data_IF_433404281464
#
_entry.id   IF_433404281464
#
_cell.length_a   1.000
_cell.length_b   1.000
_cell.length_c   1.000
_cell.angle_alpha   90.00
_cell.angle_beta   90.00
_cell.angle_gamma   90.00
#
_symmetry.space_group_name_H-M   'P 1'
#
loop_
_entity.id
_entity.type
_entity.pdbx_description
1 polymer ?
#
# COMPACT_ATOMS: atom_id res chain seq x y z
N UNK A 1 1.16 11.20 24.27
CA UNK A 1 0.95 10.75 22.65
C UNK A 1 1.14 11.36 22.22
N UNK A 2 1.56 10.93 20.91
CA UNK A 2 1.76 11.70 19.62
C UNK A 2 0.40 12.02 18.47
N UNK A 3 0.61 13.30 18.09
CA UNK A 3 -1.01 13.64 17.74
C UNK A 3 -1.38 12.59 16.59
N UNK A 4 -0.40 12.18 15.50
CA UNK A 4 -0.57 10.68 14.97
C UNK A 4 -1.32 9.45 15.54
N UNK A 5 -0.07 9.57 16.68
CA UNK A 5 -1.20 8.05 17.02
C UNK A 5 -2.46 8.15 17.85
N UNK A 6 -2.42 9.41 18.53
CA UNK A 6 -3.85 10.10 19.16
C UNK A 6 -5.03 9.65 17.89
N UNK A 7 -4.77 10.15 16.80
CA UNK A 7 -5.71 10.23 15.21
C UNK A 7 -5.46 8.79 15.10
N UNK A 8 -5.07 7.88 14.97
CA UNK A 8 -4.74 6.77 14.75
C UNK A 8 -5.95 5.83 15.56
N UNK A 9 -5.98 6.10 17.02
CA UNK A 9 -6.95 5.57 17.58
C UNK A 9 -8.37 5.85 17.35
N UNK A 10 -8.26 7.24 17.27
CA UNK A 10 -9.82 7.48 16.88
C UNK A 10 -10.15 7.67 15.95
N UNK A 11 -9.36 7.23 14.63
CA UNK A 11 -9.64 6.35 13.50
C UNK A 11 -10.39 4.69 13.92
N UNK A 12 -9.27 4.06 14.11
CA UNK A 12 -9.65 2.91 14.92
C UNK A 12 -10.76 2.78 15.88
N UNK A 13 -11.43 3.84 17.16
CA UNK A 13 -12.95 3.58 17.33
C UNK A 13 -13.65 3.89 16.63
N UNK A 14 -13.67 4.62 15.95
CA UNK A 14 -14.83 4.87 14.42
C UNK A 14 -15.19 3.67 13.57
N UNK A 15 -14.00 2.49 13.63
CA UNK A 15 -14.23 1.34 13.09
C UNK A 15 -14.55 0.53 13.63
N UNK A 16 -14.22 0.59 15.10
CA UNK A 16 -15.02 -0.09 15.89
C UNK A 16 -16.32 -0.09 16.21
N UNK A 17 -16.74 1.08 16.09
CA UNK A 17 -18.40 1.32 16.40
C UNK A 17 -19.43 0.43 15.03
N UNK A 18 -18.26 0.30 14.33
CA UNK A 18 -19.26 -0.12 12.93
C UNK A 18 -18.70 -1.92 13.03
N UNK A 19 -17.60 -2.23 13.29
CA UNK A 19 -17.36 -3.87 13.28
C UNK A 19 -16.62 -4.27 14.11
N UNK A 20 -16.10 -5.32 14.79
CA UNK A 20 -15.41 -6.00 15.50
C UNK A 20 -14.69 -7.09 14.71
N UNK A 21 -14.27 -6.97 13.42
CA UNK A 21 -13.89 -7.47 11.96
C UNK A 21 -12.29 -7.44 12.36
N UNK A 22 -11.58 -8.96 12.57
CA UNK A 22 -10.11 -9.12 12.68
C UNK A 22 -9.66 -9.61 11.25
N UNK A 23 -9.24 -8.57 10.74
CA UNK A 23 -8.44 -8.97 9.59
C UNK A 23 -6.79 -9.78 10.17
N UNK A 24 -7.29 -10.76 8.86
CA UNK A 24 -5.46 -11.52 8.95
C UNK A 24 -4.42 -10.51 7.64
N UNK A 25 -5.40 -10.57 6.80
CA UNK A 25 -4.51 -9.66 5.43
C UNK A 25 -4.99 -8.78 5.13
N UNK A 26 -4.69 -7.32 4.70
CA UNK A 26 -4.78 -6.18 4.37
C UNK A 26 -4.26 -6.24 2.67
N UNK A 27 -4.92 -5.75 2.52
CA UNK A 27 -5.11 -5.77 0.35
C UNK A 27 -5.08 -3.99 -0.02
N UNK A 28 -4.20 -3.47 -0.39
CA UNK A 28 -4.29 -2.16 -1.22
C UNK A 28 -4.54 -2.31 -3.01
N UNK A 29 -5.78 -1.93 -3.11
CA UNK A 29 -6.03 -2.56 -5.05
C UNK A 29 -5.76 -0.59 -5.04
N UNK A 30 -4.84 -1.14 -6.45
CA UNK A 30 -4.53 -0.19 -7.64
C UNK A 30 -5.47 0.48 -8.09
N UNK A 31 -5.07 1.66 -9.21
CA UNK A 31 -5.83 2.00 -10.07
C UNK A 31 -6.33 0.27 -11.25
N UNK A 32 -7.45 0.48 -11.60
CA UNK A 32 -8.26 -0.53 -12.74
C UNK A 32 -8.22 -1.83 -11.61
N UNK A 33 -7.88 -1.98 -10.52
CA UNK A 33 -8.69 -3.41 -9.81
C UNK A 33 -9.53 -2.88 -8.58
N UNK A 34 -10.39 -1.73 -9.12
CA UNK A 34 -11.48 -1.59 -7.20
C UNK A 34 -12.32 -2.43 -7.11
N UNK A 35 -12.70 -3.21 -8.72
CA UNK A 35 -13.76 -4.14 -9.01
C UNK A 35 -13.28 -5.37 -8.14
N UNK A 36 -12.19 -5.62 -7.89
CA UNK A 36 -11.60 -7.33 -7.26
C UNK A 36 -12.40 -6.54 -5.30
N UNK A 37 -13.09 -5.88 -4.79
CA UNK A 37 -13.16 -5.91 -3.78
C UNK A 37 -15.05 -6.01 -3.94
N UNK A 38 -15.77 -6.36 -4.74
CA UNK A 38 -16.85 -6.46 -5.53
C UNK A 38 -17.17 -8.47 -5.77
N UNK A 39 -15.95 -8.68 -5.69
CA UNK A 39 -15.62 -10.17 -5.75
C UNK A 39 -15.94 -11.30 -4.79
N UNK A 40 -15.48 -10.62 -3.62
CA UNK A 40 -14.87 -11.16 -2.35
C UNK A 40 -16.27 -11.20 -1.17
N UNK A 41 -16.19 -12.22 -0.08
CA UNK A 41 -17.39 -12.62 0.20
C UNK A 41 -17.60 -11.00 1.27
N UNK A 42 -18.79 -10.52 1.32
CA UNK A 42 -18.27 -9.32 1.89
C UNK A 42 -18.73 -9.52 3.11
N UNK A 43 -18.68 -8.77 4.27
CA UNK A 43 -18.83 -9.14 5.94
C UNK A 43 -19.60 -7.07 6.06
N UNK A 44 -18.46 -6.37 5.66
CA UNK A 44 -19.81 -5.25 5.76
C UNK A 44 -18.28 -4.05 4.64
N UNK A 45 -18.90 -2.80 5.01
CA UNK A 45 -18.02 -1.64 4.29
C UNK A 45 -18.13 -0.66 5.29
N UNK A 46 -17.12 0.73 5.28
CA UNK A 46 -16.92 1.43 5.79
C UNK A 46 -16.36 2.51 5.03
N UNK A 47 -16.98 3.51 4.55
CA UNK A 47 -16.34 4.61 3.58
C UNK A 47 -15.82 5.58 4.87
N UNK A 48 -14.85 5.89 4.20
CA UNK A 48 -13.75 6.92 4.49
C UNK A 48 -14.23 8.42 5.51
N UNK A 49 -15.32 8.91 5.14
CA UNK A 49 -15.92 9.73 5.17
C UNK A 49 -16.86 9.32 6.73
N UNK A 50 -17.31 7.99 6.96
CA UNK A 50 -17.56 7.87 8.73
C UNK A 50 -16.12 7.85 9.58
N UNK A 51 -15.12 7.65 9.07
CA UNK A 51 -14.12 7.49 9.91
C UNK A 51 -13.46 9.02 10.48
N UNK A 52 -13.86 9.01 11.71
CA UNK A 52 -13.17 11.01 11.94
C UNK A 52 -11.97 10.73 11.80
N UNK A 53 -11.66 11.72 10.98
CA UNK A 53 -10.35 12.23 10.84
C UNK A 53 -9.53 11.64 9.75
N UNK A 54 -10.38 10.75 8.92
CA UNK A 54 -9.40 9.57 8.06
C UNK A 54 -9.19 10.57 6.53
N UNK A 55 -8.30 10.22 5.94
CA UNK A 55 -8.12 10.83 4.29
C UNK A 55 -9.09 10.78 3.30
N UNK A 56 -9.94 11.26 2.75
CA UNK A 56 -10.16 10.71 1.89
C UNK A 56 -9.74 11.15 0.13
N UNK A 57 -9.86 9.94 -0.54
CA UNK A 57 -9.23 10.08 -1.88
C UNK A 57 -10.05 10.62 -2.76
N UNK A 58 -9.29 11.34 -3.34
CA UNK A 58 -9.91 12.57 -4.40
C UNK A 58 -9.97 11.97 -5.82
N UNK A 59 -9.11 10.99 -6.25
CA UNK A 59 -9.25 10.31 -7.61
C UNK A 59 -10.19 9.93 -7.95
N UNK A 60 -10.25 9.98 -9.32
CA UNK A 60 -11.68 9.75 -9.75
C UNK A 60 -11.73 7.87 -10.43
N UNK A 61 -12.75 7.39 -9.88
CA UNK A 61 -12.50 5.73 -9.69
C UNK A 61 -12.60 5.22 -8.40
N UNK A 62 -11.72 5.79 -8.00
CA UNK A 62 -11.81 5.28 -6.06
C UNK A 62 -12.62 5.71 -5.25
N UNK A 63 -13.97 4.58 -4.81
CA UNK A 63 -14.86 4.51 -4.26
C UNK A 63 -14.55 4.91 -3.14
N UNK A 64 -13.30 4.67 -2.38
CA UNK A 64 -12.78 5.76 -0.89
C UNK A 64 -13.81 4.73 0.19
N UNK A 65 -13.43 3.84 0.44
CA UNK A 65 -13.95 2.60 1.85
C UNK A 65 -13.23 1.73 1.99
N UNK A 66 -13.45 1.38 3.37
CA UNK A 66 -12.76 -0.01 3.50
C UNK A 66 -14.23 -0.86 3.08
N UNK A 67 -13.80 -2.24 2.52
CA UNK A 67 -14.27 -3.13 2.53
C UNK A 67 -13.85 -4.94 3.52
N UNK A 68 -14.34 -5.11 4.47
CA UNK A 68 -14.34 -6.24 5.09
C UNK A 68 -15.04 -7.43 4.73
N UNK A 69 -14.55 -8.53 5.01
CA UNK A 69 -14.28 -9.87 4.32
C UNK A 69 -13.68 -11.32 4.26
N UNK A 70 -14.25 -11.64 3.13
CA UNK A 70 -13.47 -13.39 3.20
C UNK A 70 -13.12 -13.49 1.47
N UNK A 71 -11.85 -13.42 1.93
CA UNK A 71 -10.95 -14.22 0.47
C UNK A 71 -11.04 -15.74 0.72
N UNK A 72 -12.16 -16.60 -0.08
CA UNK A 72 -11.68 -18.27 0.71
C UNK A 72 -12.18 -18.00 1.91
N UNK A 73 -11.59 -18.79 2.71
CA UNK A 73 -11.26 -18.70 4.24
C UNK A 73 -10.72 -17.76 5.04
N UNK A 74 -10.14 -17.02 3.86
CA UNK A 74 -8.71 -15.38 4.71
C UNK A 74 -9.57 -14.71 5.24
N UNK A 75 -9.49 -14.09 6.19
CA UNK A 75 -10.45 -12.86 6.72
C UNK A 75 -9.24 -11.56 6.32
N UNK A 76 -10.11 -10.30 5.08
CA UNK A 76 -9.25 -10.01 4.41
C UNK A 76 -10.16 -8.18 5.23
N UNK A 77 -9.11 -7.17 4.68
CA UNK A 77 -8.95 -5.77 4.91
C UNK A 77 -9.05 -4.87 3.88
N UNK A 78 -9.91 -4.83 2.91
CA UNK A 78 -9.30 -4.12 1.39
C UNK A 78 -9.57 -2.86 1.39
N UNK A 79 -8.38 -1.88 1.33
CA UNK A 79 -8.54 -0.71 0.83
C UNK A 79 -9.32 -0.38 -0.42
N UNK A 80 -10.27 0.09 -1.01
CA UNK A 80 -10.99 -0.14 -2.30
C UNK A 80 -10.61 1.78 -2.27
N UNK A 81 -10.00 2.55 -2.85
CA UNK A 81 -10.02 3.84 -3.07
C UNK A 81 -8.47 4.04 -2.26
N UNK A 82 -7.26 4.34 -2.84
CA UNK A 82 -5.86 4.68 -2.30
C UNK A 82 -5.61 6.45 -2.09
N UNK A 83 -5.06 6.70 -1.19
CA UNK A 83 -4.73 8.38 -0.68
C UNK A 83 -3.37 8.16 -1.29
N UNK A 84 -3.21 9.28 -2.02
CA UNK A 84 -1.92 9.72 -3.03
C UNK A 84 -1.12 11.16 -1.87
N UNK A 85 0.03 10.93 -2.10
CA UNK A 85 0.86 12.30 -2.00
C UNK A 85 0.88 13.74 -2.50
N UNK A 86 -0.01 13.37 -3.81
CA UNK A 86 0.03 14.29 -4.72
C UNK A 86 -1.46 15.25 -4.06
N UNK A 87 -2.06 14.60 -3.63
CA UNK A 87 -3.53 14.83 -3.22
C UNK A 87 -3.61 16.13 -2.15
N UNK A 88 -1.93 16.24 -1.59
CA UNK A 88 -1.91 17.33 -0.90
C UNK A 88 -1.72 16.73 0.46
N UNK A 89 -2.10 15.48 0.71
CA UNK A 89 -2.12 15.22 1.87
C UNK A 89 -0.45 14.83 2.73
N UNK A 90 -0.12 15.16 3.84
CA UNK A 90 1.25 14.88 4.74
C UNK A 90 1.37 13.52 4.35
N UNK A 91 2.96 13.01 4.14
CA UNK A 91 3.13 11.70 4.10
C UNK A 91 2.65 11.01 5.19
N UNK A 92 2.22 11.35 6.67
CA UNK A 92 1.93 10.43 7.70
C UNK A 92 0.47 10.05 7.22
N UNK A 93 -0.63 11.05 6.65
CA UNK A 93 -1.84 11.50 6.54
C UNK A 93 -2.62 9.79 5.54
N UNK A 94 -1.41 10.22 4.04
CA UNK A 94 -0.81 8.62 2.89
C UNK A 94 -0.93 7.30 3.71
N UNK A 95 -0.13 6.90 4.77
CA UNK A 95 0.10 5.61 5.03
C UNK A 95 -0.73 5.72 6.37
N UNK A 96 -1.41 7.37 6.53
CA UNK A 96 -2.02 6.34 7.85
C UNK A 96 -3.37 4.79 7.54
N UNK A 97 -4.02 5.00 6.41
CA UNK A 97 -4.66 3.55 6.01
C UNK A 97 -3.85 2.33 6.56
N UNK A 98 -2.77 2.52 5.60
CA UNK A 98 -1.96 1.45 6.44
C UNK A 98 -1.49 1.00 7.66
N UNK A 99 -1.28 2.13 8.57
CA UNK A 99 -1.42 1.66 9.94
C UNK A 99 -2.91 1.40 10.64
N UNK A 100 -3.64 2.09 10.22
CA UNK A 100 -4.95 1.65 10.59
C UNK A 100 -5.23 0.44 10.27
N UNK A 101 -5.11 -0.46 9.53
CA UNK A 101 -5.37 -1.62 9.02
C UNK A 101 -4.40 -2.77 9.58
N UNK A 102 -3.04 -2.02 9.83
CA UNK A 102 -2.39 -2.99 10.90
C UNK A 102 -2.80 -3.14 12.43
N UNK A 103 -3.24 -1.69 12.67
CA UNK A 103 -4.07 -1.91 14.33
C UNK A 103 -5.72 -2.22 14.13
N UNK A 104 -6.50 -2.34 13.28
CA UNK A 104 -7.20 -3.86 12.67
C UNK A 104 -7.27 -5.28 13.19
N UNK A 105 -5.74 -5.43 13.39
CA UNK A 105 -5.05 -6.48 13.22
C UNK A 105 -4.63 -7.32 12.03
N UNK A 106 -4.84 -7.14 11.11
CA UNK A 106 -3.84 -7.65 9.36
C UNK A 106 -2.44 -7.62 10.04
N UNK A 107 -1.75 -8.75 9.61
CA UNK A 107 -0.42 -8.99 10.09
C UNK A 107 0.49 -9.31 8.06
N UNK A 108 -0.43 -8.89 7.54
CA UNK A 108 0.51 -9.21 6.22
C UNK A 108 -0.71 -8.24 5.18
N UNK A 109 0.41 -7.71 4.59
CA UNK A 109 -0.08 -6.40 3.34
C UNK A 109 0.19 -6.66 2.32
N UNK A 110 -1.05 -7.31 1.52
CA UNK A 110 -0.58 -7.11 -0.17
C UNK A 110 -1.38 -5.49 -1.02
N UNK A 111 0.04 -4.84 -1.45
CA UNK A 111 -0.02 -4.14 -1.78
C UNK A 111 0.08 -4.29 -3.56
N UNK A 112 -1.24 -3.65 -4.49
CA UNK A 112 -1.15 -3.23 -5.81
C UNK A 112 -0.95 -2.25 -6.46
N UNK A 113 -0.71 -1.99 -7.63
CA UNK A 113 -0.42 0.22 -8.22
C UNK A 113 -0.38 -0.61 -9.37
N UNK A 114 -1.03 -0.09 -10.58
CA UNK A 114 -0.49 0.49 -11.83
C UNK A 114 0.86 1.25 -11.84
N UNK A 115 1.78 1.32 -12.53
CA UNK A 115 2.80 1.52 -13.23
C UNK A 115 3.68 1.78 -14.16
N UNK A 116 4.67 2.80 -14.58
CA UNK A 116 5.19 2.78 -15.97
C UNK A 116 6.06 1.84 -15.93
N UNK A 117 6.64 1.46 -16.83
CA UNK A 117 8.03 0.20 -17.47
C UNK A 117 8.95 1.47 -17.88
N UNK A 118 9.99 1.09 -16.81
CA UNK A 118 11.03 1.64 -16.99
C UNK A 118 12.61 0.77 -17.53
N UNK A 119 11.82 -0.50 -17.11
CA UNK A 119 13.10 -1.77 -17.95
C UNK A 119 12.86 -1.93 -19.52
N UNK A 120 13.68 -2.10 -20.38
CA UNK A 120 13.00 -2.47 -21.72
C UNK A 120 12.52 -3.57 -21.96
N UNK A 121 12.79 -4.53 -21.68
CA UNK A 121 12.24 -6.45 -21.31
C UNK A 121 10.75 -5.70 -21.06
N UNK A 122 9.85 -5.19 -20.02
CA UNK A 122 9.11 -5.34 -20.02
C UNK A 122 7.76 -4.84 -20.83
N UNK A 123 6.45 -5.23 -21.01
CA UNK A 123 5.74 -4.73 -22.38
C UNK A 123 4.37 -4.52 -21.20
N UNK A 124 3.48 -3.58 -21.31
CA UNK A 124 2.82 -2.75 -21.43
C UNK A 124 1.76 -4.28 -21.22
N UNK A 125 0.85 -4.58 -19.84
CA UNK A 125 0.61 -5.64 -19.79
C UNK A 125 0.93 -6.56 -18.06
N UNK A 126 2.71 -6.50 -19.34
CA UNK A 126 3.13 -7.54 -17.79
C UNK A 126 2.63 -6.89 -15.95
N UNK A 127 3.08 -8.20 -15.36
CA UNK A 127 2.57 -7.83 -13.74
C UNK A 127 4.00 -8.20 -13.22
N UNK A 128 4.29 -7.30 -12.65
CA UNK A 128 5.97 -6.69 -12.19
C UNK A 128 5.48 -7.30 -10.22
N UNK A 129 6.47 -8.69 -9.65
CA UNK A 129 6.52 -8.40 -8.27
C UNK A 129 7.91 -7.13 -7.66
N UNK A 130 6.85 -6.70 -6.98
CA UNK A 130 8.20 -5.28 -6.49
C UNK A 130 9.03 -6.55 -5.53
N UNK A 131 10.34 -6.42 -5.71
CA UNK A 131 11.23 -6.90 -4.98
C UNK A 131 11.95 -6.23 -4.28
N UNK A 132 12.07 -4.78 -4.61
CA UNK A 132 12.58 -3.67 -3.98
C UNK A 132 12.51 -2.42 -4.21
N UNK A 133 12.48 -0.86 -3.43
CA UNK A 133 11.75 0.01 -3.64
C UNK A 133 13.01 1.23 -3.84
N UNK A 134 13.06 2.03 -4.27
CA UNK A 134 13.64 3.61 -4.53
C UNK A 134 12.57 4.52 -3.59
N UNK A 135 12.81 5.22 -3.29
CA UNK A 135 12.17 6.59 -2.42
C UNK A 135 12.57 7.55 -1.96
N UNK A 136 13.63 7.67 -2.98
CA UNK A 136 14.73 8.99 -2.35
C UNK A 136 14.08 10.62 -2.95
N UNK A 137 13.09 10.15 -3.92
CA UNK A 137 12.19 10.91 -4.76
C UNK A 137 11.29 11.72 -3.80
N UNK A 138 10.80 11.31 -2.57
CA UNK A 138 9.61 11.64 -2.06
C UNK A 138 9.73 11.30 -0.53
N UNK A 139 9.60 12.80 0.42
CA UNK A 139 9.63 12.43 2.02
C UNK A 139 9.04 11.07 2.18
N UNK A 140 10.24 10.62 3.41
CA UNK A 140 9.58 9.39 4.53
C UNK A 140 8.95 9.36 5.14
N UNK A 141 7.66 8.57 5.82
CA UNK A 141 6.53 8.08 6.87
C UNK A 141 7.18 8.32 7.75
N UNK A 142 8.22 8.08 7.70
CA UNK A 142 9.25 8.14 9.11
C UNK A 142 9.74 9.42 9.84
N UNK A 143 9.72 10.51 9.34
CA UNK A 143 10.38 11.68 9.77
C UNK A 143 9.63 12.15 10.58
N UNK A 144 10.19 12.81 11.73
CA UNK A 144 9.58 13.46 13.08
C UNK A 144 9.77 12.58 14.06
N UNK A 145 9.31 12.59 15.23
CA UNK A 145 9.60 11.89 16.19
C UNK A 145 8.85 10.25 16.17
N UNK A 146 9.56 9.72 16.89
CA UNK A 146 9.48 8.04 16.82
C UNK A 146 7.37 8.02 17.41
N UNK A 147 7.13 7.19 17.26
CA UNK A 147 6.13 6.95 17.51
C UNK A 147 6.30 5.53 18.36
N UNK A 148 6.86 4.89 19.26
CA UNK A 148 6.95 3.48 19.85
C UNK A 148 6.00 2.28 19.74
N UNK A 149 5.22 2.61 19.42
CA UNK A 149 3.89 2.46 20.00
C UNK A 149 3.51 1.42 18.01
N UNK A 150 4.21 1.94 17.41
CA UNK A 150 4.09 1.68 15.93
C UNK A 150 5.15 1.05 15.06
N UNK A 151 6.45 1.18 16.42
CA UNK A 151 7.63 0.51 15.51
C UNK A 151 8.73 1.48 16.22
N UNK A 152 10.32 0.60 15.80
CA UNK A 152 11.46 1.32 16.23
C UNK A 152 12.08 2.43 15.38
N UNK A 153 12.59 3.33 16.38
CA UNK A 153 12.92 4.62 15.23
C UNK A 153 13.97 4.43 14.18
N UNK A 154 15.05 3.57 13.99
CA UNK A 154 15.56 2.77 12.81
C UNK A 154 14.88 1.39 12.74
N UNK A 155 14.00 0.95 11.75
CA UNK A 155 13.63 -0.04 11.49
C UNK A 155 14.73 -0.57 9.84
N UNK A 156 14.79 -2.40 10.08
CA UNK A 156 15.77 -2.92 9.15
C UNK A 156 15.02 -2.77 7.80
N UNK A 157 14.94 -2.25 6.85
CA UNK A 157 14.78 -2.31 5.38
C UNK A 157 15.52 -3.21 4.19
N UNK A 158 16.45 -4.07 4.99
CA UNK A 158 17.40 -4.85 3.73
C UNK A 158 16.37 -6.10 3.32
N UNK A 159 14.65 -6.31 4.05
CA UNK A 159 13.95 -7.38 3.74
C UNK A 159 12.32 -6.50 3.67
N UNK A 160 12.04 -5.09 2.85
CA UNK A 160 10.75 -4.94 3.33
C UNK A 160 10.12 -5.78 2.28
N UNK A 161 9.89 -6.22 1.35
CA UNK A 161 9.16 -7.41 0.55
C UNK A 161 9.55 -8.78 1.35
N UNK A 162 8.90 -9.67 1.80
CA UNK A 162 9.21 -10.59 2.43
C UNK A 162 9.19 -11.77 1.08
N UNK A 163 10.52 -12.45 1.60
CA UNK A 163 11.48 -13.50 0.56
C UNK A 163 10.06 -14.63 0.33
N UNK A 164 9.99 -14.80 1.66
CA UNK A 164 8.14 -16.10 1.93
C UNK A 164 7.18 -15.26 1.12
N UNK A 165 7.34 -14.54 1.10
CA UNK A 165 5.74 -14.03 0.15
C UNK A 165 5.83 -14.24 -0.85
N UNK A 166 6.87 -13.81 -1.82
CA UNK A 166 7.14 -13.58 -2.98
C UNK A 166 7.69 -14.87 -3.64
N UNK A 167 7.73 -15.73 -2.69
CA UNK A 167 7.60 -17.01 -3.15
C UNK A 167 6.15 -17.95 -3.62
N UNK A 168 5.30 -17.56 -2.71
CA UNK A 168 4.08 -17.48 -2.37
C UNK A 168 3.73 -17.05 -4.03
N UNK A 169 3.44 -16.07 -4.41
CA UNK A 169 3.56 -15.30 -4.99
C UNK A 169 3.65 -15.46 -6.41
N UNK A 170 5.07 -16.37 -6.29
CA UNK A 170 5.86 -16.63 -7.64
C UNK A 170 4.98 -18.11 -8.17
N UNK A 171 4.97 -18.90 -6.77
CA UNK A 171 4.09 -20.49 -7.08
C UNK A 171 2.88 -19.97 -7.41
N UNK A 172 2.14 -19.02 -6.94
CA UNK A 172 0.48 -19.01 -7.08
C UNK A 172 0.47 -18.25 -9.01
N UNK A 173 1.56 -17.53 -9.27
CA UNK A 173 1.74 -17.07 -10.59
C UNK A 173 1.49 -18.24 -11.58
N UNK A 174 2.73 -19.46 -11.29
CA UNK A 174 3.19 -20.48 -12.03
C UNK A 174 1.89 -21.26 -12.24
N UNK A 175 0.99 -21.37 -10.98
CA UNK A 175 -0.35 -22.40 -10.60
C UNK A 175 -1.50 -21.32 -11.99
N UNK A 176 -1.69 -20.30 -12.27
CA UNK A 176 -2.21 -19.73 -13.00
C UNK A 176 -1.81 -19.55 -14.31
N UNK A 177 -0.50 -19.71 -14.46
CA UNK A 177 -0.13 -19.61 -16.25
C UNK A 177 -0.05 -18.50 -16.29
N UNK A 178 0.25 -17.18 -15.33
CA UNK A 178 0.69 -15.80 -15.17
C UNK A 178 2.15 -15.42 -15.90
N UNK A 179 2.61 -15.13 -16.84
CA UNK A 179 3.88 -14.34 -16.61
C UNK A 179 4.32 -13.24 -15.26
N UNK A 180 5.12 -13.35 -14.67
CA UNK A 180 5.55 -12.58 -13.65
C UNK A 180 7.14 -12.36 -14.07
N UNK A 181 7.20 -10.65 -13.98
CA UNK A 181 8.31 -9.97 -14.37
C UNK A 181 8.60 -9.50 -12.66
N UNK A 182 10.00 -9.54 -12.19
CA UNK A 182 10.33 -9.42 -11.21
C UNK A 182 11.59 -7.63 -11.33
N UNK A 183 11.35 -7.04 -10.30
CA UNK A 183 12.11 -6.07 -10.41
C UNK A 183 11.65 -4.81 -9.12
N UNK A 184 13.08 -3.44 -8.82
CA UNK A 184 12.70 -2.68 -8.45
C UNK A 184 11.42 -1.48 -8.97
N UNK A 185 11.07 -0.77 -7.53
CA UNK A 185 9.97 0.53 -7.98
C UNK A 185 10.71 1.45 -7.57
N UNK A 186 10.25 2.79 -8.44
CA UNK A 186 10.76 3.80 -7.73
C UNK A 186 9.94 4.48 -7.93
N UNK A 187 9.32 5.17 -6.41
CA UNK A 187 8.16 5.97 -6.40
C UNK A 187 8.84 7.58 -6.58
N UNK A 188 7.70 7.97 -7.28
CA UNK A 188 7.44 9.59 -7.43
C UNK A 188 6.65 10.54 -6.80
N UNK A 189 7.07 11.92 -6.57
CA UNK A 189 5.67 11.96 -5.86
C UNK A 189 4.32 12.35 -6.81
N UNK A 190 4.22 12.42 -8.29
CA UNK A 190 3.28 13.07 -9.31
C UNK A 190 2.95 14.89 -8.80
N UNK A 191 2.15 15.35 -9.56
CA UNK A 191 0.55 14.62 -10.19
C UNK A 191 1.12 14.25 -11.53
N UNK A 192 2.18 15.20 -11.92
CA UNK A 192 2.94 14.79 -13.13
C UNK A 192 3.62 13.30 -13.42
N UNK A 193 3.09 13.19 -14.87
CA UNK A 193 4.06 12.03 -15.17
C UNK A 193 5.72 12.06 -15.46
N UNK A 194 6.81 11.20 -15.15
CA UNK A 194 8.38 11.55 -15.70
C UNK A 194 8.07 12.30 -16.56
N UNK A 195 9.23 12.81 -16.67
CA UNK A 195 9.79 13.70 -17.81
C UNK A 195 10.71 12.39 -18.50
N UNK A 196 11.10 12.24 -19.53
CA UNK A 196 11.97 11.18 -20.03
C UNK A 196 13.71 11.69 -19.35
N UNK A 197 13.66 12.56 -18.79
CA UNK A 197 15.00 12.63 -18.19
C UNK A 197 14.77 11.81 -17.06
N UNK A 198 13.68 11.88 -16.24
CA UNK A 198 13.62 11.35 -15.11
C UNK A 198 13.27 9.68 -15.19
N UNK A 199 12.93 9.39 -16.25
CA UNK A 199 12.57 7.92 -16.45
C UNK A 199 14.51 7.23 -16.95
N UNK A 200 15.01 8.14 -17.05
CA UNK A 200 16.31 7.78 -17.62
C UNK A 200 17.13 7.42 -16.23
N UNK A 201 16.77 9.02 -15.51
CA UNK A 201 17.22 8.70 -14.21
C UNK A 201 17.13 7.54 -13.42
N UNK A 202 15.24 7.45 -13.46
CA UNK A 202 15.53 6.07 -12.56
C UNK A 202 16.05 4.71 -13.52
N UNK A 203 15.98 4.79 -14.53
CA UNK A 203 16.89 3.42 -14.91
C UNK A 203 17.88 3.15 -14.34
N UNK A 204 18.93 4.72 -14.61
CA UNK A 204 20.03 4.65 -13.74
C UNK A 204 20.17 4.16 -12.41
N UNK A 205 19.58 4.50 -11.35
CA UNK A 205 19.62 4.20 -10.49
C UNK A 205 18.85 2.57 -10.11
N UNK A 206 18.87 1.95 -11.08
CA UNK A 206 18.66 0.52 -10.62
C UNK A 206 16.78 0.58 -10.83
N UNK A 207 15.94 1.29 -11.34
CA UNK A 207 14.55 1.16 -11.35
C UNK A 207 13.65 0.47 -12.78
N UNK A 208 12.90 -0.32 -12.10
CA UNK A 208 12.38 -1.36 -13.03
C UNK A 208 11.01 -0.63 -13.84
N UNK A 209 10.74 -0.22 -12.66
CA UNK A 209 9.20 0.38 -12.85
C UNK A 209 9.17 1.92 -12.06
N UNK A 210 8.43 2.65 -12.42
CA UNK A 210 7.79 4.02 -11.67
C UNK A 210 6.60 4.11 -11.28
N UNK A 211 5.90 5.26 -10.11
CA UNK A 211 5.05 5.27 -9.60
C UNK A 211 4.91 6.28 -8.95
N UNK A 212 3.31 6.66 -8.38
CA UNK A 212 3.24 7.39 -7.40
C UNK A 212 2.71 7.21 -6.01
N UNK A 213 3.25 5.93 -5.57
CA UNK A 213 2.02 5.48 -4.44
C UNK A 213 2.95 3.91 -3.77
N UNK A 214 2.68 3.10 -3.17
CA UNK A 214 2.69 1.76 -2.45
C UNK A 214 4.07 1.84 -1.97
N UNK A 215 5.20 2.37 -2.44
CA UNK A 215 6.71 2.14 -1.37
C UNK A 215 6.48 3.05 -0.24
N UNK A 216 5.88 4.01 0.10
CA UNK A 216 5.68 4.67 1.23
C UNK A 216 4.96 3.83 2.18
N UNK A 217 3.86 3.21 1.97
CA UNK A 217 3.18 2.56 2.35
C UNK A 217 3.80 1.03 2.92
N UNK A 218 4.50 0.30 1.95
CA UNK A 218 5.40 -0.74 2.57
C UNK A 218 6.18 -0.43 3.77
N UNK A 219 7.30 0.77 3.30
CA UNK A 219 8.20 1.51 4.40
C UNK A 219 6.85 1.44 5.43
N UNK A 220 5.75 2.29 5.98
CA UNK A 220 4.73 2.09 7.32
C UNK A 220 4.52 0.90 7.37
N UNK A 221 4.26 -0.17 6.79
CA UNK A 221 4.05 -1.26 7.09
C UNK A 221 4.74 -2.46 8.15
N UNK A 222 6.33 -2.18 7.34
CA UNK A 222 7.66 -2.75 7.64
C UNK A 222 7.91 -2.03 8.95
N UNK A 223 7.80 -0.85 9.26
CA UNK A 223 8.00 -0.12 10.17
C UNK A 223 7.28 -0.55 11.37
N UNK A 224 5.86 -1.08 11.22
CA UNK A 224 4.59 -1.88 12.26
C UNK A 224 4.83 -3.06 12.76
N UNK A 225 5.99 -3.75 11.60
CA UNK A 225 6.07 -5.44 11.80
C UNK A 225 5.18 -6.24 10.79
N UNK A 226 4.46 -5.35 9.76
CA UNK A 226 3.49 -6.59 9.04
C UNK A 226 4.18 -6.75 7.84
N UNK A 227 4.17 -8.18 7.48
CA UNK A 227 4.86 -8.47 6.42
C UNK A 227 4.28 -8.45 4.82
N UNK A 228 4.64 -7.80 4.15
CA UNK A 228 4.13 -7.07 2.94
C UNK A 228 4.77 -7.90 1.83
#
# INVERSE_FOLDING_TARGET
MSDLYQKLETCLASVRKRTDFKPEVALILGSGLGDYADEIQIETTIDYTEIEGFPTSTVAGHKGRFVFGYVKNVPVVIMQGRVHYYEGYPMTDVVLPTRLMGMMGAKKLFLTNAAGGVNPNFKPGDFMMITDHITTGIPSPLIGPNIEELGCRFPDMSEVYSRRLREVIRASAEKCGIGLQEGVYVQFTGPAYETPAEVRMAAIWGGDAVGMSTACEAVAARHMRIEV
#
